data_IF_646486131083
#
_entry.id   IF_646486131083
#
_cell.length_a   1.000
_cell.length_b   1.000
_cell.length_c   1.000
_cell.angle_alpha   90.00
_cell.angle_beta   90.00
_cell.angle_gamma   90.00
#
_symmetry.space_group_name_H-M   'P 1'
#
loop_
_entity.id
_entity.type
_entity.pdbx_description
1 polymer ?
#
# COMPACT_ATOMS: atom_id res chain seq x y z
N UNK A 1 -7.61 -29.15 -20.85
CA UNK A 1 -7.11 -28.02 -19.71
C UNK A 1 -6.46 -27.35 -21.24
N UNK A 2 -7.31 -26.13 -21.11
CA UNK A 2 -6.49 -24.66 -21.88
C UNK A 2 -5.29 -24.49 -21.75
N UNK A 3 -4.29 -24.59 -22.24
CA UNK A 3 -3.06 -23.68 -21.84
C UNK A 3 -2.60 -22.03 -21.32
N UNK A 4 -2.02 -22.01 -20.52
CA UNK A 4 -2.24 -20.85 -19.72
C UNK A 4 -1.36 -19.74 -20.81
N UNK A 5 -1.49 -18.55 -20.91
CA UNK A 5 -1.13 -17.71 -21.34
C UNK A 5 0.56 -17.26 -21.09
N UNK A 6 1.62 -17.27 -22.23
CA UNK A 6 3.13 -17.04 -21.97
C UNK A 6 3.47 -16.83 -20.69
N UNK A 7 2.70 -15.57 -20.20
CA UNK A 7 3.04 -14.56 -18.80
C UNK A 7 1.99 -14.83 -17.88
N UNK A 8 1.86 -15.33 -16.98
CA UNK A 8 0.69 -16.25 -16.14
C UNK A 8 0.85 -15.09 -15.13
N UNK A 9 1.99 -14.26 -14.76
CA UNK A 9 1.90 -13.19 -13.53
C UNK A 9 2.70 -12.26 -14.29
N UNK A 10 2.00 -11.22 -14.11
CA UNK A 10 2.85 -9.72 -15.34
C UNK A 10 3.43 -9.07 -14.18
N UNK A 11 3.86 -9.73 -12.98
CA UNK A 11 4.15 -8.41 -12.02
C UNK A 11 2.87 -7.24 -11.62
N UNK A 12 3.71 -5.76 -11.79
CA UNK A 12 2.76 -4.92 -10.88
C UNK A 12 3.46 -4.22 -9.66
N UNK A 13 4.92 -4.74 -9.02
CA UNK A 13 5.26 -4.51 -8.30
C UNK A 13 5.73 -2.31 -8.59
N UNK A 14 5.74 -2.20 -7.65
CA UNK A 14 5.37 -0.32 -7.01
C UNK A 14 5.80 0.24 -5.77
N UNK A 15 6.01 1.73 -5.55
CA UNK A 15 6.02 1.87 -4.67
C UNK A 15 4.94 3.16 -4.17
N UNK A 16 4.25 2.96 -3.59
CA UNK A 16 3.36 4.50 -3.26
C UNK A 16 3.35 4.75 -1.95
N UNK A 17 3.35 6.07 -2.11
CA UNK A 17 3.67 7.10 -0.91
C UNK A 17 2.41 7.01 0.09
N UNK A 18 2.63 7.54 1.49
CA UNK A 18 1.24 7.53 2.19
C UNK A 18 -0.15 8.50 1.81
N UNK A 19 0.28 9.48 0.83
CA UNK A 19 -0.55 10.30 0.38
C UNK A 19 -1.14 9.40 -1.27
N UNK A 20 -1.02 8.06 -0.99
CA UNK A 20 -1.44 7.95 -2.34
C UNK A 20 -1.58 7.79 -3.75
N UNK A 21 0.79 8.64 -3.91
CA UNK A 21 1.02 9.36 -5.20
C UNK A 21 2.08 7.79 -5.36
N UNK A 22 2.06 7.19 -6.17
CA UNK A 22 2.97 6.35 -7.21
C UNK A 22 4.19 7.36 -6.80
N UNK A 23 5.16 6.24 -6.08
CA UNK A 23 6.55 7.36 -5.98
C UNK A 23 8.00 6.63 -6.60
N UNK A 24 7.79 5.31 -7.39
CA UNK A 24 8.08 4.60 -8.52
C UNK A 24 7.54 4.25 -9.59
N UNK A 25 7.84 3.96 -10.77
CA UNK A 25 7.63 3.28 -12.20
C UNK A 25 7.12 2.06 -11.59
N UNK A 26 6.03 1.74 -12.15
CA UNK A 26 5.42 0.20 -12.16
C UNK A 26 5.68 -0.77 -12.88
N UNK A 27 6.67 -1.94 -12.53
CA UNK A 27 7.13 -2.53 -13.24
C UNK A 27 6.42 -3.90 -14.23
N UNK A 28 5.95 -3.78 -15.16
CA UNK A 28 5.04 -5.04 -15.75
C UNK A 28 6.17 -5.94 -16.44
N UNK A 29 5.73 -7.06 -16.80
CA UNK A 29 5.93 -8.07 -18.10
C UNK A 29 7.47 -8.39 -18.00
N UNK A 30 8.44 -7.77 -16.77
CA UNK A 30 9.49 -7.73 -17.17
C UNK A 30 10.67 -7.80 -15.42
N UNK A 31 11.41 -8.91 -15.68
CA UNK A 31 12.17 -8.45 -13.78
C UNK A 31 12.91 -6.94 -13.77
N UNK A 32 12.78 -6.85 -12.39
CA UNK A 32 13.72 -5.53 -12.19
C UNK A 32 13.62 -5.40 -10.78
N UNK A 33 14.77 -4.58 -10.31
CA UNK A 33 14.91 -4.33 -9.04
C UNK A 33 14.69 -3.27 -8.73
N UNK A 34 13.40 -2.22 -8.04
CA UNK A 34 12.61 -0.98 -7.83
C UNK A 34 13.40 -0.48 -6.71
N UNK A 35 14.23 0.77 -6.90
CA UNK A 35 14.47 1.82 -5.93
C UNK A 35 13.95 2.71 -5.67
N UNK A 36 13.62 3.43 -4.16
CA UNK A 36 12.60 4.30 -4.28
C UNK A 36 13.07 5.32 -3.07
N UNK A 37 13.10 6.60 -3.36
CA UNK A 37 13.56 7.71 -1.64
C UNK A 37 12.88 7.93 -1.02
N UNK A 38 12.77 7.42 -0.26
CA UNK A 38 11.59 7.48 0.92
C UNK A 38 12.10 8.45 2.27
N UNK A 39 11.28 10.36 2.48
CA UNK A 39 11.21 10.97 3.22
C UNK A 39 10.00 10.81 4.43
N UNK A 40 10.74 9.84 5.42
CA UNK A 40 10.01 9.15 6.94
C UNK A 40 9.43 10.23 7.19
N UNK A 41 9.65 11.56 7.07
CA UNK A 41 8.28 12.58 7.65
C UNK A 41 7.21 12.71 7.31
N UNK A 42 6.62 11.98 5.91
CA UNK A 42 5.98 12.10 5.17
C UNK A 42 4.22 11.14 6.14
N UNK A 43 4.98 10.04 6.21
CA UNK A 43 4.20 9.07 7.19
C UNK A 43 3.36 9.89 8.46
N UNK A 44 4.23 10.43 9.51
CA UNK A 44 3.80 11.53 10.04
C UNK A 44 2.80 12.83 9.64
N UNK A 45 3.55 12.88 8.90
CA UNK A 45 2.51 14.14 8.25
C UNK A 45 0.88 14.31 7.71
N UNK A 46 1.09 12.43 6.95
CA UNK A 46 -0.21 12.20 6.33
C UNK A 46 -1.54 11.43 7.40
N UNK A 47 -0.85 11.10 8.23
CA UNK A 47 -1.50 10.84 10.12
C UNK A 47 -1.55 11.82 10.60
N UNK A 48 -0.99 12.47 10.58
CA UNK A 48 -1.48 14.21 11.46
C UNK A 48 -2.59 14.59 10.64
N UNK A 49 -3.10 14.77 8.83
CA UNK A 49 -4.07 15.33 8.26
C UNK A 49 -5.17 13.71 8.20
N UNK A 50 -4.52 12.87 8.43
CA UNK A 50 -5.51 11.82 8.51
C UNK A 50 -5.84 10.42 9.43
N UNK A 51 -6.18 11.12 10.80
CA UNK A 51 -5.65 9.83 11.85
C UNK A 51 -6.76 8.62 11.85
N UNK A 52 -7.15 7.73 11.07
CA UNK A 52 -8.20 7.09 11.06
C UNK A 52 -8.77 5.70 12.13
N UNK A 53 -7.48 5.53 12.70
CA UNK A 53 -7.41 5.16 14.28
C UNK A 53 -7.85 5.54 15.25
N UNK A 54 -7.07 6.89 15.52
CA UNK A 54 -7.08 7.80 16.76
C UNK A 54 -8.52 8.86 16.64
N UNK A 55 -8.59 10.40 16.30
CA UNK A 55 -9.33 11.12 16.59
C UNK A 55 -10.74 10.88 15.64
N UNK A 56 -10.25 9.99 14.55
CA UNK A 56 -11.69 9.96 13.40
C UNK A 56 -12.29 8.34 14.09
N UNK A 57 -11.59 7.90 14.63
CA UNK A 57 -12.15 6.83 15.03
C UNK A 57 -13.67 6.12 15.23
N UNK A 58 -14.12 7.15 16.29
CA UNK A 58 -15.44 7.14 16.82
C UNK A 58 -16.03 5.67 17.14
N UNK A 59 -15.39 5.69 18.49
CA UNK A 59 -15.47 4.25 19.46
C UNK A 59 -16.79 3.69 19.64
N UNK A 60 -17.67 5.11 19.91
CA UNK A 60 -18.39 4.98 20.35
C UNK A 60 -19.93 4.50 19.03
N UNK A 61 -19.24 4.67 18.36
CA UNK A 61 -19.93 3.47 16.93
C UNK A 61 -19.50 2.22 16.55
N UNK A 62 -18.56 2.09 16.15
CA UNK A 62 -17.58 0.48 15.87
C UNK A 62 -16.64 0.50 16.67
N UNK A 63 -16.02 -0.57 17.22
CA UNK A 63 -14.82 -1.17 17.79
C UNK A 63 -15.15 -2.58 16.99
N UNK A 64 -13.78 -2.66 17.09
CA UNK A 64 -13.08 -4.01 16.30
C UNK A 64 -12.00 -4.73 17.61
N UNK A 65 -12.52 -5.68 17.92
CA UNK A 65 -11.71 -6.82 19.19
C UNK A 65 -11.38 -8.05 18.25
N UNK A 66 -10.19 -8.24 18.19
CA UNK A 66 -9.54 -9.41 17.76
C UNK A 66 -9.41 -10.66 18.70
N UNK A 67 -9.38 -11.60 18.54
CA UNK A 67 -9.43 -12.70 19.43
C UNK A 67 -8.37 -13.33 18.69
N UNK A 68 -6.92 -13.55 19.27
CA UNK A 68 -5.68 -14.71 19.28
C UNK A 68 -6.30 -15.80 19.82
N UNK A 69 -5.66 -17.14 18.91
CA UNK A 69 -5.92 -18.26 19.34
C UNK A 69 -4.37 -19.05 19.16
#
# INVERSE_FOLDING_TARGET
>A
MSRLPDIACRGGSCVVGPYGHVISDTVWDREEIIYAQLDMQQAAASKMEHDVCGHYARPDVLSLQVREG
#
